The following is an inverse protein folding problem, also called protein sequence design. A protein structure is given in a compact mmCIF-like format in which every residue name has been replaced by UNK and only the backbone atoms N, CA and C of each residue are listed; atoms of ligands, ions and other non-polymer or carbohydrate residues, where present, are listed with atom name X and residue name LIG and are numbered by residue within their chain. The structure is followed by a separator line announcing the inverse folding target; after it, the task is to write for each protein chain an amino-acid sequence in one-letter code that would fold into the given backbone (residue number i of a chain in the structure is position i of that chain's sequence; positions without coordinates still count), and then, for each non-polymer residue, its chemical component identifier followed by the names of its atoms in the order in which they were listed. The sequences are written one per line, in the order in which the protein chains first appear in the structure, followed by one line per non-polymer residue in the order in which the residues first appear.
data_IF_008590962972
#
_entry.id   IF_008590962972
#
_cell.length_a   1.000
_cell.length_b   1.000
_cell.length_c   1.000
_cell.angle_alpha   90.00
_cell.angle_beta   90.00
_cell.angle_gamma   90.00
#
_symmetry.space_group_name_H-M   'P 1'
#
loop_
_entity.id
_entity.type
_entity.pdbx_description
1 polymer ?
#
# COMPACT_ATOMS: atom_id res chain seq x y z
N UNK A 1 5.12 16.10 11.47
CA UNK A 1 6.11 15.30 10.68
C UNK A 1 5.40 14.57 9.46
N UNK A 2 6.15 14.55 8.18
CA UNK A 2 5.78 13.96 7.17
C UNK A 2 6.17 12.31 7.64
N UNK A 3 5.11 11.35 7.24
CA UNK A 3 5.37 9.95 7.36
C UNK A 3 5.35 9.48 6.01
N UNK A 4 5.84 7.94 5.75
CA UNK A 4 6.09 7.33 5.04
C UNK A 4 4.58 6.35 4.90
N UNK A 5 3.97 6.29 3.59
CA UNK A 5 2.71 5.47 3.65
C UNK A 5 2.99 4.39 2.60
N UNK A 6 3.26 2.91 3.16
CA UNK A 6 3.34 2.16 2.32
C UNK A 6 2.26 1.08 2.39
N UNK A 7 2.31 0.78 0.54
CA UNK A 7 1.47 -0.58 0.10
C UNK A 7 1.97 -1.33 -0.29
N UNK A 8 1.50 -2.78 -0.24
CA UNK A 8 1.83 -3.70 -1.19
C UNK A 8 0.92 -3.79 -1.89
N UNK A 9 1.26 -3.90 -3.46
CA UNK A 9 0.17 -4.09 -4.59
C UNK A 9 0.74 -5.04 -5.54
N UNK A 10 -0.31 -5.83 -5.64
CA UNK A 10 -0.54 -7.18 -6.55
C UNK A 10 -1.05 -6.70 -8.11
N UNK A 11 -0.54 -7.49 -9.00
CA UNK A 11 -1.45 -6.82 -10.40
C UNK A 11 -2.83 -7.09 -10.12
N UNK A 12 -3.95 -8.11 -9.40
CA UNK A 12 -4.78 -8.03 -9.80
C UNK A 12 -5.86 -6.97 -8.42
N UNK A 13 -4.84 -6.42 -7.88
CA UNK A 13 -6.00 -5.30 -6.70
C UNK A 13 -4.80 -4.51 -6.16
N UNK A 14 -4.88 -3.50 -7.01
CA UNK A 14 -4.31 -2.18 -6.61
C UNK A 14 -5.81 -1.39 -6.15
N UNK A 15 -6.52 -1.73 -5.63
CA UNK A 15 -7.71 -0.77 -4.93
C UNK A 15 -7.36 -0.31 -3.88
N UNK A 16 -7.13 -1.07 -3.05
CA UNK A 16 -6.95 -0.81 -1.51
C UNK A 16 -5.56 0.30 -1.23
N UNK A 17 -4.60 -0.13 -2.10
CA UNK A 17 -3.59 1.01 -1.82
C UNK A 17 -3.65 2.19 -2.64
N UNK A 18 -4.96 2.25 -3.29
CA UNK A 18 -5.56 3.99 -4.30
C UNK A 18 -6.37 4.90 -3.06
N UNK A 19 -7.32 3.78 -2.10
CA UNK A 19 -8.21 4.30 -1.34
C UNK A 19 -7.37 4.58 0.16
N UNK A 20 -6.12 4.24 -0.05
CA UNK A 20 -5.53 3.89 1.51
C UNK A 20 -4.88 5.56 1.48
N UNK A 21 -4.35 5.67 0.20
CA UNK A 21 -3.54 6.73 -0.28
C UNK A 21 -4.84 8.16 0.03
N UNK A 22 -5.62 7.58 -0.84
CA UNK A 22 -6.49 8.97 -0.63
C UNK A 22 -7.03 9.27 0.30
N UNK A 23 -7.35 8.74 1.49
CA UNK A 23 -7.66 8.64 3.06
C UNK A 23 -6.29 9.21 4.25
N UNK A 24 -5.18 8.43 3.58
CA UNK A 24 -4.18 8.64 4.64
C UNK A 24 -3.31 9.38 3.95
N UNK A 25 -3.17 10.09 2.41
CA UNK A 25 -1.98 10.89 2.34
C UNK A 25 -2.26 12.52 2.74
N UNK A 26 -1.12 12.73 3.39
CA UNK A 26 -0.82 14.60 3.22
C UNK A 26 0.41 15.20 2.72
N UNK A 27 0.32 16.42 2.23
CA UNK A 27 1.55 16.90 1.26
C UNK A 27 2.68 16.83 2.48
N UNK A 28 3.92 16.83 1.65
CA UNK A 28 5.04 16.29 2.01
C UNK A 28 5.02 15.10 2.69
N UNK A 29 3.92 14.08 2.68
CA UNK A 29 3.99 12.63 2.49
C UNK A 29 4.76 11.84 1.40
N UNK A 30 5.85 10.92 2.23
CA UNK A 30 6.28 9.97 0.75
C UNK A 30 5.35 9.16 0.96
N UNK A 31 5.51 8.30 -0.30
CA UNK A 31 4.55 6.88 -0.65
C UNK A 31 5.82 6.19 -1.16
N UNK A 32 6.00 4.86 -0.73
CA UNK A 32 6.32 3.28 -0.83
C UNK A 32 5.55 2.31 -1.13
N UNK A 33 5.95 1.97 -2.54
CA UNK A 33 5.34 0.72 -2.97
C UNK A 33 6.00 -0.35 -2.78
N UNK A 34 5.61 -1.83 -2.74
CA UNK A 34 6.07 -2.81 -2.24
C UNK A 34 5.70 -4.03 -3.38
N UNK A 35 6.02 -4.37 -4.64
CA UNK A 35 5.61 -5.20 -5.79
C UNK A 35 6.40 -6.11 -6.14
N UNK A 36 5.29 -7.15 -6.77
CA UNK A 36 5.78 -8.40 -7.54
C UNK A 36 6.16 -7.82 -9.05
N UNK A 37 7.55 -8.51 -8.95
CA UNK A 37 8.57 -8.28 -10.88
C UNK A 37 6.94 -8.05 -11.65
N UNK A 38 6.06 -8.81 -11.94
CA UNK A 38 5.15 -8.30 -13.06
C UNK A 38 4.16 -7.27 -12.82
N UNK A 39 4.43 -6.49 -11.79
CA UNK A 39 3.18 -5.53 -11.75
C UNK A 39 3.91 -3.89 -11.97
N UNK A 40 5.07 -4.03 -12.35
CA UNK A 40 6.29 -2.33 -12.53
C UNK A 40 4.95 -1.23 -13.09
N UNK A 41 4.49 -1.58 -14.59
CA UNK A 41 3.81 -1.06 -15.57
C UNK A 41 2.15 -0.60 -14.55
N UNK A 42 1.72 -1.33 -14.09
CA UNK A 42 0.47 -1.25 -13.16
C UNK A 42 0.92 -0.38 -11.76
N UNK A 43 1.88 0.03 -11.18
CA UNK A 43 2.77 0.46 -9.81
C UNK A 43 2.73 2.21 -10.93
N UNK A 44 2.95 2.32 -12.09
CA UNK A 44 3.19 3.44 -12.33
C UNK A 44 2.11 4.38 -13.07
N UNK A 45 1.33 3.32 -13.56
CA UNK A 45 -0.08 3.80 -13.48
C UNK A 45 -0.99 3.87 -12.16
N UNK A 46 -0.77 3.50 -10.93
CA UNK A 46 -1.12 3.89 -10.11
C UNK A 46 -0.51 5.23 -9.33
N UNK A 47 0.84 4.91 -9.10
CA UNK A 47 1.30 6.34 -9.13
C UNK A 47 0.90 7.93 -9.78
N UNK A 48 1.04 7.81 -11.34
CA UNK A 48 0.26 9.10 -11.88
C UNK A 48 -1.04 9.29 -11.47
N UNK A 49 -1.91 8.91 -10.76
CA UNK A 49 -3.07 8.92 -10.32
C UNK A 49 -3.25 10.21 -8.61
N UNK A 50 -1.70 10.03 -8.31
CA UNK A 50 -1.74 10.94 -7.23
C UNK A 50 -0.81 12.04 -7.53
N UNK A 51 -1.00 13.40 -7.30
CA UNK A 51 -0.21 14.57 -7.20
C UNK A 51 1.14 14.46 -6.17
N UNK A 52 1.53 13.37 -6.10
CA UNK A 52 2.71 13.28 -5.34
C UNK A 52 4.08 13.56 -6.40
N UNK A 53 5.11 14.73 -5.80
CA UNK A 53 6.15 14.93 -6.49
C UNK A 53 6.69 13.50 -6.80
N UNK A 54 7.68 12.72 -7.92
CA UNK A 54 7.86 11.63 -8.10
C UNK A 54 9.69 11.25 -7.06
N UNK A 55 9.96 12.51 -6.75
CA UNK A 55 11.29 12.53 -6.06
C UNK A 55 10.37 12.07 -4.15
N UNK A 56 9.56 12.01 -4.00
CA UNK A 56 8.76 11.50 -2.95
C UNK A 56 7.50 9.91 -2.56
N UNK A 57 8.24 9.47 -4.12
CA UNK A 57 7.67 7.92 -4.53
C UNK A 57 8.96 7.14 -4.73
N UNK A 58 9.19 5.69 -3.91
CA UNK A 58 10.03 4.79 -3.77
C UNK A 58 9.02 3.47 -4.34
N UNK A 59 10.01 2.96 -4.76
CA UNK A 59 8.94 1.01 -5.03
C UNK A 59 10.35 0.03 -4.60
N UNK A 60 9.32 -0.83 -4.37
CA UNK A 60 10.22 -2.34 -3.86
C UNK A 60 10.12 -3.12 -4.60
N UNK A 61 10.57 -3.42 -5.84
CA UNK A 61 10.12 -4.26 -7.04
C UNK A 61 10.63 -5.87 -6.11
N UNK A 62 9.67 -6.72 -6.14
CA UNK A 62 10.47 -8.20 -5.60
C UNK A 62 10.46 -8.87 -7.05
N UNK A 63 12.03 -8.80 -7.41
CA UNK A 63 12.33 -9.51 -8.62
C UNK A 63 12.24 -10.98 -8.78
N UNK A 64 11.69 -11.56 -7.91
CA UNK A 64 11.71 -13.36 -8.35
C UNK A 64 10.24 -13.72 -8.24
N UNK A 65 10.05 -14.84 -9.05
CA UNK A 65 9.04 -15.03 -9.78
C UNK A 65 8.35 -15.74 -8.35
N UNK A 66 7.28 -15.68 -7.89
CA UNK A 66 6.77 -15.97 -6.92
C UNK A 66 6.49 -17.58 -6.06
N UNK A 67 6.77 -17.93 -7.24
CA UNK A 67 7.32 -19.66 -6.80
C UNK A 67 8.76 -19.63 -6.23
N UNK A 68 9.34 -18.85 -6.28
CA UNK A 68 11.12 -18.52 -5.97
C UNK A 68 11.20 -17.98 -5.00
N UNK A 69 10.39 -16.71 -4.69
CA UNK A 69 10.82 -15.93 -3.90
C UNK A 69 10.67 -17.00 -2.41
N UNK A 70 11.95 -16.63 -1.28
CA UNK A 70 11.54 -16.82 0.33
C UNK A 70 10.80 -15.82 1.23
N UNK A 71 10.38 -16.43 2.28
CA UNK A 71 10.05 -15.45 3.09
C UNK A 71 11.41 -14.38 3.59
N UNK A 72 12.49 -15.15 3.70
CA UNK A 72 13.71 -14.20 4.12
C UNK A 72 14.34 -13.28 2.82
N UNK A 73 14.08 -13.85 1.47
CA UNK A 73 14.51 -12.90 0.41
C UNK A 73 13.10 -11.42 0.58
N UNK A 74 12.44 -11.72 0.86
CA UNK A 74 11.02 -10.56 0.84
C UNK A 74 11.47 -9.64 1.99
N UNK A 75 11.50 -9.97 3.21
CA UNK A 75 12.53 -9.15 4.50
C UNK A 75 13.41 -8.94 4.24
N UNK A 76 14.57 -8.96 3.93
CA UNK A 76 15.71 -8.70 3.35
C UNK A 76 15.53 -7.75 2.55
N UNK A 77 15.13 -7.74 1.53
CA UNK A 77 14.54 -6.64 0.35
C UNK A 77 14.28 -5.56 0.36
N UNK A 78 12.83 -5.58 1.31
CA UNK A 78 12.58 -4.26 2.08
C UNK A 78 12.69 -3.88 2.78
N UNK A 79 13.56 -4.67 3.79
CA UNK A 79 14.66 -4.18 4.81
C UNK A 79 15.64 -3.16 5.00
N UNK A 80 16.44 -3.28 3.37
CA UNK A 80 17.14 -2.75 2.81
C UNK A 80 16.83 -1.04 2.29
N UNK A 81 15.94 -1.14 2.30
CA UNK A 81 14.56 0.22 1.67
C UNK A 81 14.42 0.86 2.76
N UNK A 82 14.49 0.88 4.36
CA UNK A 82 13.75 1.34 5.67
C UNK A 82 14.95 2.03 5.91
N UNK A 83 14.29 3.38 6.76
CA UNK A 83 15.51 4.50 7.14
C UNK A 83 14.58 4.28 8.83
N UNK A 84 15.71 4.04 9.86
CA UNK A 84 15.26 4.12 10.78
C UNK A 84 14.65 5.76 11.28
N UNK A 85 13.91 6.05 12.19
CA UNK A 85 13.81 7.34 12.41
C UNK A 85 12.43 7.88 11.57
N UNK A 86 12.14 7.41 10.64
CA UNK A 86 11.13 7.54 9.96
C UNK A 86 9.58 6.82 10.81
N UNK A 87 8.95 7.50 10.36
CA UNK A 87 7.79 7.09 10.71
C UNK A 87 6.84 6.11 9.28
N UNK A 88 6.50 5.58 9.42
CA UNK A 88 5.81 4.25 8.46
C UNK A 88 4.45 3.98 8.89
N UNK A 89 3.30 4.22 8.11
CA UNK A 89 1.92 4.08 7.73
C UNK A 89 1.40 2.89 6.56
N UNK A 90 1.63 1.88 7.39
CA UNK A 90 1.97 0.01 6.66
C UNK A 90 0.25 -0.27 6.53
N UNK A 91 -0.10 -0.34 5.00
CA UNK A 91 -1.52 -1.16 4.90
C UNK A 91 -0.83 -2.53 4.58
N UNK A 92 -1.52 -3.48 5.13
CA UNK A 92 -1.54 -4.58 4.69
C UNK A 92 -2.33 -5.64 3.58
N UNK A 93 -3.03 -4.49 3.62
CA UNK A 93 -3.98 -4.99 2.33
C UNK A 93 -3.44 -4.77 0.76
N UNK A 94 -3.95 -5.41 0.16
CA UNK A 94 -3.92 -5.76 -1.77
C UNK A 94 -2.48 -6.14 -1.92
N UNK A 95 -1.78 -7.22 -0.77
CA UNK A 95 -0.88 -8.85 -1.50
C UNK A 95 -1.00 -9.74 -1.12
N UNK A 96 -0.53 -10.62 -1.76
CA UNK A 96 -0.89 -11.83 -0.58
C UNK A 96 -0.97 -12.10 0.81
N UNK A 97 -1.29 -13.03 1.61
CA UNK A 97 -0.96 -13.04 2.44
C UNK A 97 0.41 -13.35 3.34
N UNK A 98 0.80 -14.03 2.29
CA UNK A 98 2.59 -14.26 2.51
C UNK A 98 3.20 -13.08 2.81
N UNK A 99 3.09 -12.29 1.55
CA UNK A 99 3.87 -10.95 1.58
C UNK A 99 3.53 -9.85 2.57
N UNK A 100 2.32 -10.21 3.16
CA UNK A 100 1.83 -9.40 4.32
C UNK A 100 2.22 -9.68 5.64
N UNK A 101 2.62 -10.74 5.84
CA UNK A 101 3.55 -11.36 7.11
C UNK A 101 4.56 -11.00 6.67
N UNK A 102 5.58 -10.75 5.77
CA UNK A 102 6.97 -10.67 5.73
C UNK A 102 7.16 -9.14 6.11
N UNK A 103 6.35 -8.29 5.35
CA UNK A 103 6.26 -6.90 5.59
C UNK A 103 6.34 -6.72 6.24
N UNK A 104 4.85 -6.97 7.21
CA UNK A 104 4.91 -6.45 8.81
C UNK A 104 6.00 -7.08 9.77
N UNK A 105 6.26 -8.44 9.62
CA UNK A 105 7.61 -8.90 10.47
C UNK A 105 8.95 -7.82 10.43
N UNK A 106 8.98 -6.86 8.85
CA UNK A 106 10.24 -5.95 8.99
C UNK A 106 10.10 -5.09 9.52
N UNK A 107 8.86 -4.79 9.39
CA UNK A 107 8.49 -3.00 10.23
C UNK A 107 8.40 -3.15 11.53
N UNK A 108 7.95 -4.24 12.13
CA UNK A 108 8.32 -4.62 13.78
C UNK A 108 9.18 -3.65 14.10
N UNK A 109 10.49 -4.07 13.65
CA UNK A 109 11.68 -3.00 14.13
C UNK A 109 11.75 -1.62 13.73
N UNK A 110 10.92 -1.48 13.53
CA UNK A 110 10.78 -0.14 12.74
C UNK A 110 9.79 1.10 13.51
N UNK A 111 9.47 2.44 13.54
CA UNK A 111 8.16 3.21 13.77
C UNK A 111 7.15 3.56 12.97
N UNK A 112 6.48 1.93 13.12
CA UNK A 112 5.41 1.93 11.92
C UNK A 112 3.83 1.31 12.95
N UNK A 113 2.84 2.34 12.61
CA UNK A 113 1.48 1.78 13.03
C UNK A 113 0.70 0.80 11.16
N UNK A 114 0.39 -0.03 11.65
CA UNK A 114 -0.15 -0.94 10.51
C UNK A 114 -1.82 -1.19 10.36
N UNK A 115 -2.43 -0.87 9.21
CA UNK A 115 -3.83 -0.83 8.88
C UNK A 115 -4.44 -1.94 8.06
N UNK A 116 -5.24 -2.08 7.65
CA UNK A 116 -6.12 -2.82 6.62
C UNK A 116 -6.84 -2.13 6.50
N UNK A 117 -7.08 -1.94 4.82
CA UNK A 117 -8.43 -1.18 3.99
C UNK A 117 -9.27 -2.59 3.62
N UNK A 118 -10.21 -2.91 4.36
CA UNK A 118 -11.27 -3.95 3.81
C UNK A 118 -11.90 -3.33 2.92
N UNK A 119 -12.20 -3.14 1.52
CA UNK A 119 -12.52 -2.96 0.69
C UNK A 119 -14.46 -3.42 0.73
N UNK A 120 -14.79 -4.65 1.08
CA UNK A 120 -15.92 -4.98 1.17
C UNK A 120 -16.68 -4.24 2.02
N UNK A 121 -16.10 -3.75 3.54
CA UNK A 121 -16.67 -2.97 4.12
C UNK A 121 -16.34 -1.90 4.43
N UNK A 122 -15.81 -1.43 3.19
CA UNK A 122 -15.19 0.19 3.03
C UNK A 122 -14.69 0.91 4.33
N UNK A 123 -13.87 -0.13 5.58
CA UNK A 123 -13.87 0.46 6.04
C UNK A 123 -11.82 0.58 6.29
N UNK A 124 -11.53 1.18 7.17
CA UNK A 124 -9.61 1.22 7.91
C UNK A 124 -9.78 0.69 8.83
N UNK A 125 -9.20 -0.23 9.11
CA UNK A 125 -9.22 -0.84 10.22
C UNK A 125 -7.23 -0.59 11.11
N UNK A 126 -7.39 0.17 12.08
CA UNK A 126 -6.06 0.45 12.25
C UNK A 126 -5.71 -0.99 13.69
N UNK A 127 -4.56 -1.47 13.24
CA UNK A 127 -4.08 -2.25 14.21
C UNK A 127 -3.56 -1.64 15.35
N UNK A 128 -4.10 -2.51 16.64
CA UNK A 128 -3.64 -1.43 18.31
C UNK A 128 -3.27 -2.75 18.96
N UNK A 129 -1.94 -3.01 19.40
CA UNK A 129 -1.28 -3.82 20.66
C UNK A 129 -1.25 -3.49 21.68
N UNK A 130 -2.19 -2.70 21.89
CA UNK A 130 -1.67 -2.07 23.56
C UNK A 130 -3.35 -2.69 23.86
N UNK A 131 -3.19 -3.42 24.71
CA UNK A 131 -4.34 -4.22 25.59
C UNK A 131 -5.35 -3.38 26.06
N UNK A 132 -4.78 -2.30 26.76
CA UNK A 132 -5.20 -1.09 27.04
C UNK A 132 -6.08 0.27 26.51
N UNK A 133 -6.61 -0.34 24.86
CA UNK A 133 -6.72 0.93 24.31
C UNK A 133 -8.27 -0.51 23.49
N UNK A 134 -8.57 -1.44 24.12
CA UNK A 134 -9.82 -1.96 23.63
C UNK A 134 -10.99 -0.85 24.03
N UNK A 135 -10.65 -0.07 22.76
CA UNK A 135 -12.39 1.28 22.36
C UNK A 135 -12.63 0.69 21.29
N UNK A 136 -13.70 -0.17 21.16
CA UNK A 136 -13.78 -0.55 19.96
C UNK A 136 -14.09 0.27 18.43
N UNK A 137 -14.49 1.84 18.94
CA UNK A 137 -15.11 2.54 18.03
C UNK A 137 -13.39 3.23 17.64
N UNK A 138 -12.41 3.46 18.22
CA UNK A 138 -10.90 4.21 18.07
C UNK A 138 -10.35 3.50 16.74
N UNK A 139 -10.82 2.08 16.26
CA UNK A 139 -9.60 1.25 15.54
C UNK A 139 -10.56 1.59 13.94
N UNK A 140 -11.65 2.12 13.74
CA UNK A 140 -12.08 1.54 12.56
C UNK A 140 -12.43 3.41 11.91
N UNK A 141 -12.39 3.20 10.80
CA UNK A 141 -11.97 4.71 9.90
C UNK A 141 -12.55 4.22 8.77
N UNK A 142 -14.22 4.73 8.43
CA UNK A 142 -14.91 4.88 7.39
C UNK A 142 -14.02 5.66 6.16
N UNK A 143 -13.94 4.97 5.21
CA UNK A 143 -13.30 5.44 3.79
C UNK A 143 -14.33 6.06 2.78
N UNK A 144 -14.36 7.23 3.24
CA UNK A 144 -14.44 8.30 2.82
C UNK A 144 -14.91 9.00 1.05
N UNK A 145 -13.68 8.48 0.28
CA UNK A 145 -13.47 8.31 -0.70
C UNK A 145 -14.44 7.66 -2.01
N UNK A 146 -14.63 8.27 -2.52
CA UNK A 146 -15.78 7.18 -3.77
C UNK A 146 -14.88 7.53 -4.90
N UNK A 147 -14.24 5.94 -5.33
CA UNK A 147 -13.81 6.23 -6.73
C UNK A 147 -14.66 6.23 -7.68
N UNK A 148 -14.81 6.70 -9.14
CA UNK A 148 -15.56 6.57 -9.98
C UNK A 148 -14.32 5.42 -10.87
N UNK A 149 -15.61 5.05 -11.94
CA UNK A 149 -15.54 3.49 -12.89
C UNK A 149 -13.84 4.19 -13.61
N UNK A 150 -13.94 5.71 -13.78
CA UNK A 150 -12.64 5.74 -14.57
C UNK A 150 -11.65 5.65 -13.80
N UNK A 151 -11.21 6.08 -12.56
CA UNK A 151 -10.11 6.08 -12.13
C UNK A 151 -9.81 4.60 -12.06
N UNK A 152 -10.95 3.75 -11.15
CA UNK A 152 -10.64 2.13 -11.44
C UNK A 152 -10.30 1.58 -12.69
N UNK A 153 -10.52 2.23 -13.53
CA UNK A 153 -10.51 1.43 -14.87
C UNK A 153 -8.51 2.05 -15.10
N UNK A 154 -8.31 3.08 -14.95
CA UNK A 154 -7.03 3.56 -14.66
C UNK A 154 -5.75 2.93 -14.14
N UNK A 155 -6.39 2.95 -12.87
CA UNK A 155 -5.21 2.06 -11.67
C UNK A 155 -4.95 0.62 -12.07
N UNK A 156 -5.89 0.01 -13.06
CA UNK A 156 -5.99 -1.65 -13.61
C UNK A 156 -5.19 -1.23 -15.02
N UNK A 157 -4.46 -0.48 -15.17
CA UNK A 157 -4.01 -0.15 -16.43
C UNK A 157 -4.68 -0.36 -17.59
N UNK A 158 -6.20 -0.40 -18.09
CA UNK A 158 -6.61 -0.44 -18.82
C UNK A 158 -7.48 0.39 -19.98
N UNK A 159 -5.73 1.18 -20.20
CA UNK A 159 -5.43 2.50 -21.04
C UNK A 159 -6.22 2.15 -22.15
N UNK A 160 -6.64 1.26 -23.45
CA UNK A 160 -6.86 0.65 -23.97
C UNK A 160 -8.54 1.24 -24.65
N UNK A 161 -9.39 0.67 -23.27
CA UNK A 161 -10.62 0.30 -22.99
C UNK A 161 -11.02 1.76 -22.81
N UNK A 162 -10.40 3.04 -21.79
CA UNK A 162 -10.87 3.69 -21.43
C UNK A 162 -11.47 5.18 -23.14
N UNK A 163 -10.91 4.80 -23.97
CA UNK A 163 -10.88 5.90 -25.09
C UNK A 163 -12.62 4.97 -25.87
N UNK A 164 -13.04 4.09 -25.55
CA UNK A 164 -13.80 3.04 -25.93
C UNK A 164 -15.17 3.37 -25.11
N UNK A 165 -15.10 4.06 -23.79
CA UNK A 165 -15.85 3.92 -22.90
C UNK A 165 -16.62 5.72 -23.43
N UNK A 166 -16.80 6.43 -24.37
CA UNK A 166 -17.61 7.71 -24.66
C UNK A 166 -19.08 7.08 -24.21
#
# INVERSE_FOLDING_TARGET
MPKTIVNIVTEDNPVPAYLFIKEMYEPGDRLLFISAKDTEEDLDALAEQFDVPSNLIDEVVLKHDMDEITYEKICRTVRARLVPGVRYCVNLAGGTRYMALAVQQVFEKFHADYYYLDVEKNVIVKSVFDDSLYDDDGHFFPVKYRMSVAEYLRIHSVKHDIKNLK
#
